data_IF_429866228848
#
_entry.id   IF_429866228848
#
_cell.length_a   1.000
_cell.length_b   1.000
_cell.length_c   1.000
_cell.angle_alpha   90.00
_cell.angle_beta   90.00
_cell.angle_gamma   90.00
#
_symmetry.space_group_name_H-M   'P 1'
#
loop_
_entity.id
_entity.type
_entity.pdbx_description
1 polymer ?
#
# COMPACT_ATOMS: atom_id res chain seq x y z
N UNK A 1 -5.09 7.55 16.65
CA UNK A 1 -6.35 7.23 16.07
C UNK A 1 -5.83 7.89 14.45
N UNK A 2 -6.52 7.11 13.96
CA UNK A 2 -6.38 7.95 12.46
C UNK A 2 -8.31 8.34 12.03
N UNK A 3 -8.64 9.18 12.39
CA UNK A 3 -10.44 9.61 12.41
C UNK A 3 -10.26 9.30 10.38
N UNK A 4 -11.63 8.95 9.97
CA UNK A 4 -11.97 9.26 8.85
C UNK A 4 -12.66 10.67 8.86
N UNK A 5 -11.98 11.21 7.62
CA UNK A 5 -12.20 12.67 6.94
C UNK A 5 -11.06 13.89 7.42
N UNK A 6 -10.03 13.43 7.81
CA UNK A 6 -9.07 13.89 7.87
C UNK A 6 -8.40 14.26 6.26
N UNK A 7 -8.58 15.30 5.52
CA UNK A 7 -7.53 15.43 4.51
C UNK A 7 -6.08 14.94 4.36
N UNK A 8 -5.66 15.01 4.94
CA UNK A 8 -4.47 14.05 4.69
C UNK A 8 -3.61 13.89 6.24
N UNK A 9 -2.73 13.12 6.48
CA UNK A 9 -2.12 12.45 7.29
C UNK A 9 -0.89 13.65 7.78
N UNK A 10 -0.85 13.78 9.19
CA UNK A 10 0.60 14.63 9.71
C UNK A 10 1.82 13.60 9.23
N UNK A 11 3.04 14.81 9.14
CA UNK A 11 4.21 13.69 9.24
C UNK A 11 4.18 12.51 10.16
N UNK A 12 4.02 13.27 11.88
CA UNK A 12 3.79 12.04 12.89
C UNK A 12 3.35 10.48 12.57
N UNK A 13 1.73 11.26 12.00
CA UNK A 13 0.65 10.30 11.86
C UNK A 13 1.25 8.95 10.40
N UNK A 14 2.15 9.53 9.40
CA UNK A 14 2.83 9.11 8.01
C UNK A 14 3.79 7.86 8.72
N UNK A 15 4.77 8.69 9.62
CA UNK A 15 5.77 7.87 10.32
C UNK A 15 5.76 6.70 11.13
N UNK A 16 4.56 7.21 12.05
CA UNK A 16 3.71 5.94 12.62
C UNK A 16 3.12 4.91 11.62
N UNK A 17 2.50 5.39 10.30
CA UNK A 17 2.19 4.12 9.12
C UNK A 17 3.41 3.33 8.89
N UNK A 18 4.67 4.10 8.43
CA UNK A 18 5.85 3.47 7.87
C UNK A 18 6.72 2.54 9.34
N UNK A 19 6.07 3.28 10.11
CA UNK A 19 7.21 2.28 11.86
C UNK A 19 5.70 0.98 11.62
N UNK A 20 4.25 1.08 11.46
CA UNK A 20 3.67 0.00 11.53
C UNK A 20 3.95 -1.30 10.40
N UNK A 21 4.37 -0.69 8.90
CA UNK A 21 4.84 -1.42 7.57
C UNK A 21 6.01 -2.06 8.26
N UNK A 22 6.63 -1.76 8.55
CA UNK A 22 7.93 -2.27 8.91
C UNK A 22 7.53 -3.62 10.32
N UNK A 23 6.93 -2.84 11.32
CA UNK A 23 7.17 -4.16 12.11
C UNK A 23 6.06 -5.36 11.54
N UNK A 24 4.88 -5.44 10.59
CA UNK A 24 4.29 -6.09 10.01
C UNK A 24 5.09 -7.00 8.88
N UNK A 25 5.50 -6.50 8.40
CA UNK A 25 7.28 -7.17 7.38
C UNK A 25 8.15 -7.78 7.82
N UNK A 26 8.22 -7.30 9.72
CA UNK A 26 9.47 -8.20 10.17
C UNK A 26 8.48 -9.60 10.94
N UNK A 27 7.51 -9.46 11.58
CA UNK A 27 6.63 -10.10 12.36
C UNK A 27 6.15 -11.34 11.66
N UNK A 28 5.28 -11.07 10.30
CA UNK A 28 5.10 -12.25 9.10
C UNK A 28 6.03 -12.66 8.45
N UNK A 29 7.86 -12.14 8.64
CA UNK A 29 8.57 -12.39 7.82
C UNK A 29 8.31 -12.60 6.16
N UNK A 30 7.81 -11.30 5.82
CA UNK A 30 7.36 -10.98 4.23
C UNK A 30 8.30 -9.95 3.84
N UNK A 31 8.65 -9.34 2.84
CA UNK A 31 9.22 -8.38 1.94
C UNK A 31 8.31 -7.16 2.48
N UNK A 32 9.20 -5.95 2.71
CA UNK A 32 8.18 -4.65 3.14
C UNK A 32 7.38 -4.19 2.15
N UNK A 33 7.51 -4.49 1.22
CA UNK A 33 6.94 -3.96 -0.20
C UNK A 33 5.46 -4.44 0.11
N UNK A 34 5.00 -5.81 1.02
CA UNK A 34 4.13 -6.54 0.80
C UNK A 34 3.09 -6.02 1.91
N UNK A 35 3.35 -5.49 3.21
CA UNK A 35 3.04 -4.69 4.09
C UNK A 35 2.61 -3.58 3.92
N UNK A 36 3.71 -2.65 2.89
CA UNK A 36 3.69 -1.10 2.20
C UNK A 36 1.91 -1.51 1.39
N UNK A 37 1.84 -2.60 0.89
CA UNK A 37 0.51 -2.74 -0.12
C UNK A 37 -0.49 -2.66 0.48
N UNK A 38 -0.89 -3.28 1.65
CA UNK A 38 -1.60 -3.50 2.38
C UNK A 38 -2.18 -1.92 3.35
N UNK A 39 -0.62 -1.38 3.55
CA UNK A 39 -0.91 0.16 4.24
C UNK A 39 -1.49 0.71 3.22
N UNK A 40 -0.99 1.17 2.18
CA UNK A 40 -1.43 1.68 0.41
C UNK A 40 -2.96 1.83 0.41
N UNK A 41 -3.96 0.39 0.15
CA UNK A 41 -4.80 0.14 0.26
C UNK A 41 -5.69 0.41 1.50
N UNK A 42 -5.43 0.71 2.98
CA UNK A 42 -6.31 1.24 4.19
C UNK A 42 -6.06 2.26 4.15
N UNK A 43 -5.13 3.46 3.86
CA UNK A 43 -4.66 4.72 3.64
C UNK A 43 -5.84 5.34 2.09
N UNK A 44 -6.03 4.48 1.56
CA UNK A 44 -6.56 4.99 0.05
C UNK A 44 -8.37 5.10 0.89
N UNK A 45 -8.66 4.41 1.89
CA UNK A 45 -10.02 4.25 2.22
C UNK A 45 -10.07 5.44 3.05
N UNK A 46 -9.42 5.58 4.29
CA UNK A 46 -9.23 6.52 5.19
C UNK A 46 -8.73 7.91 5.11
N UNK A 47 -7.72 7.77 4.28
CA UNK A 47 -7.53 9.40 3.74
C UNK A 47 -6.41 9.56 2.69
N UNK A 48 -7.35 9.36 1.39
CA UNK A 48 -6.85 9.20 0.06
C UNK A 48 -5.58 10.18 -0.41
N UNK A 49 -5.61 11.13 0.29
CA UNK A 49 -4.38 12.16 -0.28
C UNK A 49 -2.83 12.08 0.28
N UNK A 50 -2.82 10.80 1.24
CA UNK A 50 -1.60 10.80 1.82
C UNK A 50 -1.00 9.21 1.49
N UNK A 51 -1.80 8.68 0.80
CA UNK A 51 -1.36 7.44 -0.17
C UNK A 51 0.32 7.51 -1.22
N UNK A 52 -0.25 9.18 -1.76
CA UNK A 52 1.58 9.15 -2.35
C UNK A 52 2.76 10.01 -1.34
N UNK A 53 2.30 10.45 -0.51
CA UNK A 53 3.72 10.90 1.02
C UNK A 53 3.75 9.39 1.30
N UNK A 54 2.71 8.70 1.84
CA UNK A 54 3.33 7.51 2.48
C UNK A 54 4.12 6.05 1.05
N UNK A 55 3.75 6.63 0.32
CA UNK A 55 4.23 5.91 -0.86
C UNK A 55 5.66 6.40 -0.87
N UNK A 56 6.07 7.33 -0.60
CA UNK A 56 7.82 8.30 -1.03
C UNK A 56 8.87 7.10 -0.32
N UNK A 57 8.06 7.44 0.69
CA UNK A 57 9.06 5.97 1.65
C UNK A 57 9.48 4.74 1.63
N UNK A 58 8.14 4.83 0.84
CA UNK A 58 7.54 2.89 1.01
C UNK A 58 8.94 2.17 0.11
N UNK A 59 9.01 0.92 0.67
CA UNK A 59 9.65 -0.46 -0.63
C UNK A 59 8.76 -0.71 -1.17
N UNK A 60 7.51 -0.39 -1.04
CA UNK A 60 6.21 -0.57 -2.95
C UNK A 60 6.77 0.49 -3.72
N UNK A 61 7.32 1.63 -3.27
CA UNK A 61 7.14 2.44 -4.49
C UNK A 61 9.00 2.03 -5.24
N UNK A 62 9.62 1.31 -4.46
CA UNK A 62 11.19 1.39 -4.74
C UNK A 62 10.99 -0.24 -5.87
N UNK A 63 10.24 -1.13 -5.27
CA UNK A 63 9.55 -2.22 -6.06
C UNK A 63 9.15 -1.94 -7.40
N UNK A 64 8.12 -0.89 -7.46
CA UNK A 64 7.34 -0.34 -8.96
C UNK A 64 8.31 0.37 -9.72
N UNK A 65 9.33 1.46 -9.17
CA UNK A 65 10.29 2.08 -10.02
C UNK A 65 11.19 0.82 -10.12
N UNK A 66 11.59 0.12 -9.53
CA UNK A 66 12.48 -0.79 -10.10
C UNK A 66 11.75 -1.96 -11.25
N UNK A 67 10.80 -2.34 -11.09
CA UNK A 67 10.35 -3.43 -12.18
C UNK A 67 9.71 -2.64 -13.31
N UNK A 68 9.20 -1.49 -13.64
CA UNK A 68 8.59 -0.94 -14.54
C UNK A 68 9.26 0.66 -14.69
N UNK A 69 9.56 0.82 -13.83
CA UNK A 69 9.98 2.43 -13.91
C UNK A 69 9.00 3.62 -13.12
N UNK A 70 8.75 4.71 -14.09
CA UNK A 70 8.37 6.04 -13.44
C UNK A 70 6.79 5.75 -13.94
N UNK A 71 5.83 5.79 -12.46
CA UNK A 71 4.33 5.81 -12.89
C UNK A 71 3.47 6.92 -11.59
N UNK A 72 2.06 6.82 -12.81
CA UNK A 72 1.38 8.44 -12.06
C UNK A 72 0.94 7.42 -10.87
N UNK A 73 0.16 7.81 -9.67
CA UNK A 73 -1.00 7.36 -9.16
C UNK A 73 -1.96 8.33 -9.05
N UNK A 74 -3.35 7.90 -9.13
CA UNK A 74 -4.43 8.30 -8.88
C UNK A 74 -5.37 7.58 -7.78
N UNK A 75 -6.02 8.15 -6.67
CA UNK A 75 -6.75 7.88 -6.28
C UNK A 75 -8.45 7.84 -6.22
N UNK A 76 -8.91 6.98 -6.29
CA UNK A 76 -10.54 7.39 -7.11
C UNK A 76 -11.31 6.63 -6.11
N UNK A 77 -12.70 7.26 -5.59
CA UNK A 77 -13.56 6.30 -4.93
C UNK A 77 -12.63 5.10 -3.85
N UNK A 78 -11.39 5.47 -3.35
CA UNK A 78 -10.72 4.73 -2.15
C UNK A 78 -10.07 3.69 -3.04
N UNK A 79 -10.04 3.68 -4.23
CA UNK A 79 -9.14 2.80 -4.94
C UNK A 79 -8.01 3.27 -5.48
N UNK A 80 -6.40 2.55 -5.46
CA UNK A 80 -5.75 3.19 -5.87
C UNK A 80 -5.19 2.87 -7.64
N UNK A 81 -5.00 3.63 -8.35
CA UNK A 81 -4.62 3.21 -10.00
C UNK A 81 -3.25 3.35 -10.18
N UNK A 82 -2.50 2.99 -10.85
CA UNK A 82 -1.06 2.92 -11.19
C UNK A 82 -1.28 3.08 -12.75
N UNK A 83 -0.56 4.15 -13.03
CA UNK A 83 -0.05 3.91 -14.53
C UNK A 83 1.03 4.20 -14.57
N UNK A 84 1.65 3.48 -15.54
CA UNK A 84 3.06 3.64 -15.30
C UNK A 84 3.36 4.20 -17.13
N UNK A 85 4.76 4.89 -16.67
CA UNK A 85 4.66 5.49 -18.40
C UNK A 85 5.14 4.65 -19.74
N UNK A 86 5.56 3.28 -19.84
CA UNK A 86 5.36 2.54 -20.60
C UNK A 86 3.91 2.21 -21.26
N UNK A 87 2.88 2.80 -20.39
CA UNK A 87 1.19 2.25 -20.88
C UNK A 87 0.74 1.47 -20.29
N UNK A 88 1.14 0.65 -19.61
CA UNK A 88 1.04 -0.66 -18.48
C UNK A 88 0.37 0.03 -17.20
N UNK A 89 -1.43 -0.41 -16.85
CA UNK A 89 -1.92 0.26 -16.06
C UNK A 89 -1.88 -1.17 -15.16
N UNK A 90 -1.90 -0.85 -14.07
CA UNK A 90 -1.66 -2.08 -12.81
C UNK A 90 -2.87 -2.48 -12.44
N UNK A 91 -3.79 -0.99 -12.28
CA UNK A 91 -5.48 -1.28 -11.49
C UNK A 91 -5.95 0.49 -12.18
N UNK A 92 -6.84 0.38 -13.00
CA UNK A 92 -7.99 1.26 -13.62
C UNK A 92 -9.47 1.93 -12.59
N UNK A 93 -10.01 1.05 -12.35
CA UNK A 93 -11.30 1.50 -11.61
C UNK A 93 -11.67 0.45 -10.50
N UNK A 94 -11.34 -0.74 -9.94
CA UNK A 94 -11.52 -1.75 -8.61
C UNK A 94 -10.40 -2.56 -8.47
N UNK A 95 -10.01 -2.56 -6.96
CA UNK A 95 -9.16 -3.31 -6.57
C UNK A 95 -9.63 -4.72 -6.73
N UNK A 96 -8.93 -5.67 -7.84
CA UNK A 96 -8.35 -6.55 -8.34
C UNK A 96 -7.51 -7.17 -7.41
N UNK A 97 -7.45 -7.34 -6.39
CA UNK A 97 -6.51 -8.41 -5.63
C UNK A 97 -5.87 -9.43 -6.42
N UNK A 98 -6.17 -9.69 -7.96
CA UNK A 98 -5.80 -10.57 -8.88
C UNK A 98 -4.49 -9.37 -9.73
N UNK A 99 -4.17 -8.14 -10.04
CA UNK A 99 -3.90 -7.50 -10.46
C UNK A 99 -2.00 -7.55 -9.84
N UNK A 100 -2.48 -7.00 -8.69
CA UNK A 100 -1.87 -6.81 -7.74
C UNK A 100 -0.63 -8.60 -7.64
N UNK A 101 -1.53 -9.81 -7.33
CA UNK A 101 -0.90 -10.70 -7.61
C UNK A 101 -0.45 -10.92 -8.48
N UNK A 102 -0.67 -11.00 -9.51
CA UNK A 102 0.38 -11.07 -10.71
C UNK A 102 1.70 -9.56 -10.82
N UNK A 103 1.24 -8.77 -10.56
CA UNK A 103 2.65 -8.30 -10.09
C UNK A 103 3.32 -8.55 -9.27
N UNK A 104 3.22 -8.66 -8.14
CA UNK A 104 3.85 -9.75 -6.89
C UNK A 104 4.55 -10.86 -7.57
N UNK A 105 3.91 -11.97 -7.81
CA UNK A 105 4.38 -13.14 -8.73
C UNK A 105 5.20 -12.76 -9.85
N UNK A 106 5.40 -11.71 -10.52
CA UNK A 106 6.23 -11.34 -11.49
C UNK A 106 7.58 -10.60 -10.97
N UNK A 107 7.26 -10.37 -9.62
CA UNK A 107 8.28 -9.93 -8.75
C UNK A 107 8.80 -10.47 -7.89
N UNK A 108 9.03 -11.69 -8.50
CA UNK A 108 9.63 -13.43 -7.04
C UNK A 108 9.27 -13.06 -5.46
N UNK A 109 7.91 -12.38 -5.64
CA UNK A 109 7.89 -11.78 -4.16
C UNK A 109 6.03 -12.89 -3.90
N UNK A 110 6.05 -13.81 -3.01
CA UNK A 110 5.27 -14.87 -3.36
C UNK A 110 3.88 -14.07 -2.36
N UNK A 111 2.71 -14.25 -3.26
CA UNK A 111 1.50 -13.51 -2.84
C UNK A 111 0.47 -14.14 -1.66
N UNK A 112 0.06 -14.16 -0.94
CA UNK A 112 -0.27 -15.09 0.55
C UNK A 112 -1.38 -14.14 0.66
N UNK A 113 -2.61 -14.66 0.46
CA UNK A 113 -3.73 -13.64 1.16
C UNK A 113 -4.24 -13.71 3.18
N UNK A 114 -3.91 -15.00 2.88
CA UNK A 114 -3.88 -15.12 4.59
C UNK A 114 -3.01 -14.23 4.99
N UNK A 115 -1.92 -14.26 4.68
CA UNK A 115 -0.64 -12.60 4.97
C UNK A 115 -1.38 -11.77 5.03
N UNK A 116 -1.73 -11.10 4.18
CA UNK A 116 -2.59 -9.76 3.79
C UNK A 116 -3.43 -9.69 5.03
N UNK A 117 -4.56 -10.45 5.24
CA UNK A 117 -5.60 -10.39 6.28
C UNK A 117 -4.56 -10.30 7.56
N UNK A 118 -4.04 -11.18 7.91
CA UNK A 118 -3.06 -10.98 9.39
C UNK A 118 -2.49 -9.99 9.34
N UNK A 119 -1.65 -9.09 8.49
CA UNK A 119 -1.51 -7.76 8.36
C UNK A 119 -2.67 -6.83 8.41
N UNK A 120 -3.35 -6.73 7.60
CA UNK A 120 -4.28 -5.78 8.10
C UNK A 120 -5.01 -5.66 9.69
N UNK A 121 -5.66 -6.53 9.78
CA UNK A 121 -5.45 -6.84 11.60
C UNK A 121 -4.92 -6.48 12.55
N UNK A 122 -3.33 -6.75 12.48
CA UNK A 122 -2.19 -5.72 12.94
C UNK A 122 -2.83 -4.09 12.97
N UNK A 123 -2.69 -3.72 11.71
CA UNK A 123 -2.82 -2.41 11.52
C UNK A 123 -4.50 -1.80 12.07
N UNK A 124 -5.41 -2.91 11.97
CA UNK A 124 -6.64 -2.28 12.99
C UNK A 124 -6.48 -2.43 14.18
N UNK A 125 -5.42 -3.35 15.40
CA UNK A 125 -4.93 -3.37 16.12
C UNK A 125 -4.37 -1.84 16.37
N UNK A 126 -3.84 -1.68 15.69
CA UNK A 126 -3.07 -0.32 15.91
C UNK A 126 -3.62 0.78 15.72
N UNK A 127 -4.74 0.81 15.58
CA UNK A 127 -5.53 1.98 15.38
C UNK A 127 -5.38 3.07 14.32
N UNK A 128 -5.27 2.40 13.14
CA UNK A 128 -5.09 2.81 11.60
C UNK A 128 -6.58 2.73 10.95
N UNK A 129 -7.19 1.96 11.27
CA UNK A 129 -8.46 1.99 10.96
C UNK A 129 -9.45 1.20 11.92
N UNK A 130 -10.91 1.71 12.55
CA UNK A 130 -11.94 0.73 13.25
C UNK A 130 -12.98 0.89 11.89
#
# INVERSE_FOLDING_TARGET
>A
MLEPGNDKLTQAQLEYCWKQSHIAAVRYNVPPCFSDYVMMIMLAEICPKSVEDFLEKSSLRRLMIGGKGEYNLRVVNCCVCIHFVDGEVLTDEWIGDISWREYFEGAYVEYDIAILELIRYQYYDAGIRQ
#
